data_IF_966039622019
#
_entry.id   IF_966039622019
#
_cell.length_a   1.000
_cell.length_b   1.000
_cell.length_c   1.000
_cell.angle_alpha   90.00
_cell.angle_beta   90.00
_cell.angle_gamma   90.00
#
_symmetry.space_group_name_H-M   'P 1'
#
loop_
_entity.id
_entity.type
_entity.pdbx_description
1 polymer ?
#
# COMPACT_ATOMS: atom_id res chain seq x y z
N UNK A 1 -3.05 19.80 33.67
CA UNK A 1 -3.12 19.66 31.74
C UNK A 1 -3.14 18.13 31.89
N UNK A 2 -4.39 17.38 31.55
CA UNK A 2 -4.83 16.49 31.37
C UNK A 2 -4.19 15.79 30.16
N UNK A 3 -3.39 14.39 30.57
CA UNK A 3 -2.71 13.83 30.01
C UNK A 3 -3.75 13.12 29.29
N UNK A 4 -4.00 13.14 28.19
CA UNK A 4 -4.82 11.64 27.59
C UNK A 4 -4.27 10.77 27.65
N UNK A 5 -4.63 9.89 28.03
CA UNK A 5 -4.55 8.71 28.22
C UNK A 5 -4.69 7.67 27.06
N UNK A 6 -3.73 7.52 26.34
CA UNK A 6 -3.92 6.62 24.85
C UNK A 6 -4.85 5.22 25.57
N UNK A 7 -5.93 4.90 24.69
CA UNK A 7 -6.69 4.10 24.80
C UNK A 7 -5.61 2.34 24.23
N UNK A 8 -4.79 1.64 25.35
CA UNK A 8 -4.32 0.82 24.76
C UNK A 8 -5.06 -0.17 24.56
N UNK A 9 -6.34 -0.41 24.96
CA UNK A 9 -7.20 -1.79 24.73
C UNK A 9 -8.10 -1.41 23.22
N UNK A 10 -8.29 -0.07 23.11
CA UNK A 10 -9.08 -0.06 21.77
C UNK A 10 -7.65 0.09 20.70
N UNK A 11 -6.49 0.71 20.77
CA UNK A 11 -5.77 0.33 19.93
C UNK A 11 -5.28 -0.94 19.61
N UNK A 12 -5.22 -1.98 20.37
CA UNK A 12 -5.00 -3.34 20.28
C UNK A 12 -5.90 -3.81 19.46
N UNK A 13 -7.59 -3.54 19.97
CA UNK A 13 -8.40 -4.21 19.32
C UNK A 13 -8.91 -3.47 17.37
N UNK A 14 -7.64 -2.39 17.47
CA UNK A 14 -8.35 -1.16 15.80
C UNK A 14 -7.15 -2.19 15.08
N UNK A 15 -6.29 -2.45 15.67
CA UNK A 15 -4.59 -3.28 15.06
C UNK A 15 -5.08 -4.44 14.79
N UNK A 16 -6.04 -5.34 15.32
CA UNK A 16 -6.73 -6.99 14.95
C UNK A 16 -7.50 -6.45 13.77
N UNK A 17 -8.71 -5.56 14.06
CA UNK A 17 -9.43 -5.29 12.79
C UNK A 17 -8.67 -5.16 11.63
N UNK A 18 -7.68 -3.95 11.41
CA UNK A 18 -7.46 -3.28 10.53
C UNK A 18 -6.24 -4.53 9.76
N UNK A 19 -5.56 -5.66 10.49
CA UNK A 19 -5.51 -7.11 9.70
C UNK A 19 -6.18 -7.45 9.21
N UNK A 20 -7.23 -7.75 9.57
CA UNK A 20 -8.41 -9.14 9.28
C UNK A 20 -8.82 -8.10 7.85
N UNK A 21 -9.50 -6.82 8.22
CA UNK A 21 -9.94 -5.60 6.55
C UNK A 21 -8.46 -5.95 5.76
N UNK A 22 -7.31 -5.48 5.73
CA UNK A 22 -6.43 -5.62 5.22
C UNK A 22 -6.60 -6.86 4.48
N UNK A 23 -6.74 -7.85 4.84
CA UNK A 23 -6.28 -9.29 3.95
C UNK A 23 -7.94 -9.69 3.22
N UNK A 24 -8.59 -9.40 3.42
CA UNK A 24 -10.25 -9.31 2.61
C UNK A 24 -9.96 -8.33 1.83
N UNK A 25 -9.56 -7.16 1.79
CA UNK A 25 -8.98 -6.10 0.70
C UNK A 25 -8.35 -6.51 -0.27
N UNK A 26 -7.44 -7.22 0.30
CA UNK A 26 -5.88 -7.50 -0.38
C UNK A 26 -6.49 -8.80 -1.31
N UNK A 27 -7.10 -9.96 -0.49
CA UNK A 27 -8.01 -10.89 -1.86
C UNK A 27 -8.66 -10.37 -2.62
N UNK A 28 -9.91 -9.19 -2.64
CA UNK A 28 -10.43 -8.71 -3.06
C UNK A 28 -10.10 -8.11 -4.20
N UNK A 29 -8.95 -7.66 -4.48
CA UNK A 29 -8.64 -6.42 -5.51
C UNK A 29 -7.62 -7.80 -6.12
N UNK A 30 -6.79 -8.32 -5.74
CA UNK A 30 -5.93 -9.50 -6.26
C UNK A 30 -7.12 -10.58 -7.36
N UNK A 31 -8.71 -10.92 -6.68
CA UNK A 31 -9.70 -11.49 -7.73
C UNK A 31 -10.14 -10.80 -8.65
N UNK A 32 -10.54 -8.84 -8.62
CA UNK A 32 -10.79 -8.32 -9.39
C UNK A 32 -9.82 -8.29 -10.36
N UNK A 33 -8.38 -7.61 -10.06
CA UNK A 33 -7.17 -7.46 -11.05
C UNK A 33 -6.82 -8.70 -12.04
N UNK A 34 -7.47 -10.84 -11.35
CA UNK A 34 -6.98 -11.22 -12.01
C UNK A 34 -8.01 -11.84 -13.42
N UNK A 35 -9.42 -11.37 -12.93
CA UNK A 35 -10.27 -11.29 -14.05
C UNK A 35 -9.85 -9.93 -15.42
N UNK A 36 -9.15 -8.76 -14.33
CA UNK A 36 -9.38 -8.38 -15.67
C UNK A 36 -8.12 -8.34 -16.41
N UNK A 37 -7.37 -9.12 -16.14
CA UNK A 37 -5.98 -9.55 -16.74
C UNK A 37 -6.20 -11.20 -17.62
N UNK A 38 -6.92 -11.43 -17.39
CA UNK A 38 -7.96 -12.02 -18.21
C UNK A 38 -8.89 -11.90 -19.46
N UNK A 39 -9.80 -10.78 -19.30
CA UNK A 39 -10.30 -9.86 -20.00
C UNK A 39 -9.16 -9.02 -20.99
N UNK A 40 -8.03 -8.52 -21.14
CA UNK A 40 -7.00 -7.66 -21.32
C UNK A 40 -6.30 -9.14 -22.56
N UNK A 41 -5.92 -10.67 -22.17
CA UNK A 41 -5.53 -11.37 -22.94
C UNK A 41 -6.36 -11.60 -23.93
N UNK A 42 -7.86 -11.51 -23.78
CA UNK A 42 -8.96 -11.77 -24.72
C UNK A 42 -8.82 -10.61 -25.89
N UNK A 43 -8.85 -9.50 -25.18
CA UNK A 43 -8.22 -8.02 -26.01
C UNK A 43 -7.18 -7.84 -26.95
N UNK A 44 -5.79 -8.76 -26.61
CA UNK A 44 -4.42 -8.93 -27.21
C UNK A 44 -4.75 -9.72 -28.46
N UNK A 45 -5.44 -11.00 -28.31
CA UNK A 45 -5.36 -11.95 -28.72
C UNK A 45 -6.57 -10.96 -30.72
N UNK A 46 -7.10 -9.95 -30.08
CA UNK A 46 -7.86 -9.73 -30.95
C UNK A 46 -7.63 -8.50 -32.17
N UNK A 47 -6.37 -8.11 -31.47
CA UNK A 47 -5.12 -6.86 -31.68
C UNK A 47 -5.74 -5.54 -31.40
N UNK A 48 -6.60 -5.09 -30.61
CA UNK A 48 -6.95 -4.01 -30.08
C UNK A 48 -6.11 -3.34 -28.73
N UNK A 49 -4.82 -3.62 -28.54
CA UNK A 49 -4.16 -3.01 -27.63
C UNK A 49 -4.25 -2.03 -27.21
N UNK A 50 -4.47 -0.87 -28.28
CA UNK A 50 -4.32 0.58 -27.61
C UNK A 50 -5.19 0.69 -26.52
N UNK A 51 -6.42 0.66 -26.87
CA UNK A 51 -7.64 0.69 -25.97
C UNK A 51 -7.37 0.16 -24.47
N UNK A 52 -6.79 -0.50 -24.47
CA UNK A 52 -6.27 -1.64 -23.32
C UNK A 52 -5.01 -1.01 -22.37
N UNK A 53 -4.52 0.04 -22.85
CA UNK A 53 -3.10 0.60 -22.08
C UNK A 53 -3.76 1.49 -20.99
N UNK A 54 -4.98 1.70 -21.08
CA UNK A 54 -5.86 2.52 -19.95
C UNK A 54 -5.76 1.32 -19.03
N UNK A 55 -6.35 0.14 -18.96
CA UNK A 55 -6.97 -1.07 -18.09
C UNK A 55 -5.61 -1.39 -17.50
N UNK A 56 -4.52 -2.16 -18.47
CA UNK A 56 -2.89 -2.19 -17.98
C UNK A 56 -2.98 -1.32 -16.72
N UNK A 57 -2.89 0.00 -17.35
CA UNK A 57 -2.37 1.22 -16.06
C UNK A 57 -3.37 0.72 -14.68
N UNK A 58 -4.42 0.71 -14.70
CA UNK A 58 -5.40 0.61 -13.85
C UNK A 58 -4.96 -0.35 -12.69
N UNK A 59 -4.70 -1.65 -13.60
CA UNK A 59 -4.23 -3.10 -12.86
C UNK A 59 -2.91 -3.04 -12.24
N UNK A 60 -2.01 -2.18 -13.03
CA UNK A 60 -0.85 -1.83 -12.28
C UNK A 60 -1.20 -0.89 -10.88
N UNK A 61 -1.30 -0.13 -11.11
CA UNK A 61 -1.99 0.98 -9.70
C UNK A 61 -2.54 0.17 -8.62
N UNK A 62 -3.79 -1.21 -9.31
CA UNK A 62 -4.47 -1.88 -8.14
C UNK A 62 -3.12 -2.89 -7.50
N UNK A 63 -2.25 -3.87 -8.42
CA UNK A 63 -1.28 -4.53 -7.71
C UNK A 63 -0.18 -3.35 -6.51
N UNK A 64 0.35 -2.14 -6.52
CA UNK A 64 0.82 -1.65 -6.30
C UNK A 64 -0.40 -1.29 -4.82
N UNK A 65 -1.26 -1.13 -4.87
CA UNK A 65 -1.54 -0.79 -3.53
C UNK A 65 -2.26 -2.08 -2.67
N UNK A 66 -2.34 -3.46 -3.41
CA UNK A 66 -2.12 -4.29 -2.26
C UNK A 66 -0.99 -4.87 -1.83
N UNK A 67 0.58 -4.66 -2.95
CA UNK A 67 1.52 -4.37 -2.34
C UNK A 67 1.79 -3.80 -0.89
N UNK A 68 1.07 -2.42 -0.90
CA UNK A 68 1.58 -1.25 -0.20
C UNK A 68 0.16 -1.60 1.51
N UNK A 69 -0.58 -2.46 0.91
CA UNK A 69 -1.81 -2.84 1.90
C UNK A 69 -0.84 -3.83 2.61
N UNK A 70 -0.17 -4.75 1.80
CA UNK A 70 0.82 -5.74 2.75
C UNK A 70 1.55 -5.21 3.87
N UNK A 71 2.24 -4.30 2.86
CA UNK A 71 3.47 -4.04 4.25
C UNK A 71 2.80 -3.29 5.19
N UNK A 72 1.11 -2.54 4.97
CA UNK A 72 0.78 -1.58 6.28
C UNK A 72 0.26 -3.19 7.09
N UNK A 73 -0.01 -4.31 6.69
CA UNK A 73 -0.40 -5.66 7.03
C UNK A 73 0.57 -6.04 8.45
N UNK A 74 2.12 -5.30 7.31
CA UNK A 74 2.92 -6.27 8.54
C UNK A 74 3.40 -5.76 9.39
N UNK A 75 2.89 -4.39 9.37
CA UNK A 75 3.64 -3.31 10.40
C UNK A 75 2.31 -3.33 11.43
N UNK A 76 0.97 -3.33 11.54
CA UNK A 76 0.18 -4.24 12.24
C UNK A 76 0.14 -4.68 13.16
N UNK A 77 0.67 -5.95 12.26
CA UNK A 77 1.43 -7.36 12.85
C UNK A 77 2.78 -6.92 14.17
N UNK A 78 3.92 -6.00 13.97
CA UNK A 78 4.85 -5.80 14.27
C UNK A 78 4.72 -4.93 15.57
N UNK A 79 3.62 -4.15 15.73
CA UNK A 79 2.94 -3.72 16.66
C UNK A 79 2.27 -4.06 17.70
N UNK A 80 1.27 -5.30 17.01
CA UNK A 80 0.81 -6.28 18.34
C UNK A 80 2.06 -6.94 18.74
N UNK A 81 3.19 -7.35 18.05
CA UNK A 81 4.00 -8.40 18.98
C UNK A 81 4.80 -7.71 19.91
N UNK A 82 5.37 -6.16 19.30
CA UNK A 82 5.80 -5.43 19.95
C UNK A 82 4.58 -4.32 21.02
N UNK A 83 4.03 -5.02 21.64
CA UNK A 83 2.44 -4.28 22.12
C UNK A 83 3.13 -3.53 23.48
N UNK A 84 4.14 -4.16 24.10
CA UNK A 84 4.33 -3.99 25.36
C UNK A 84 5.78 -2.62 25.47
N UNK A 85 6.24 -2.32 24.00
CA UNK A 85 7.23 -1.57 24.08
C UNK A 85 6.19 -0.23 23.94
N UNK A 86 5.41 -0.38 23.39
CA UNK A 86 4.10 0.81 23.30
C UNK A 86 3.34 1.27 24.40
N UNK A 87 2.68 -0.04 25.44
CA UNK A 87 2.52 0.48 26.68
C UNK A 87 3.21 0.99 27.79
N UNK A 88 4.57 0.32 27.90
CA UNK A 88 5.44 0.90 28.52
C UNK A 88 6.58 1.70 28.74
N UNK A 89 6.29 1.67 27.37
CA UNK A 89 7.62 2.49 27.06
C UNK A 89 7.11 3.82 26.54
N UNK A 90 7.76 5.28 27.24
CA UNK A 90 7.15 6.78 26.90
C UNK A 90 7.54 6.75 25.25
N UNK A 91 9.00 6.75 25.39
CA UNK A 91 9.52 7.21 24.00
C UNK A 91 9.13 6.16 22.85
N UNK A 92 9.66 6.52 21.96
CA UNK A 92 9.42 6.16 20.51
C UNK A 92 10.40 5.04 19.98
N UNK A 93 10.65 3.78 20.67
CA UNK A 93 11.82 2.81 20.69
C UNK A 93 12.00 2.89 18.45
N UNK A 94 13.43 2.53 18.35
CA UNK A 94 13.67 2.44 16.96
C UNK A 94 13.16 1.09 16.62
N UNK A 95 13.03 -0.07 17.10
CA UNK A 95 12.58 -1.42 16.19
C UNK A 95 10.81 -0.97 16.07
N UNK A 96 10.32 -0.10 16.34
CA UNK A 96 8.74 0.52 16.40
C UNK A 96 8.90 1.77 15.28
N UNK A 97 9.96 2.43 15.22
CA UNK A 97 9.91 3.87 15.06
C UNK A 97 8.83 4.06 13.64
N UNK A 98 9.64 2.94 12.93
CA UNK A 98 9.37 2.91 11.11
C UNK A 98 7.84 2.72 11.00
N UNK A 99 7.37 1.68 11.76
CA UNK A 99 6.10 1.08 11.66
C UNK A 99 5.17 2.28 12.18
N UNK A 100 5.60 2.88 13.01
CA UNK A 100 4.62 4.01 13.99
C UNK A 100 4.29 5.38 13.02
N UNK A 101 5.78 5.43 12.77
CA UNK A 101 5.93 6.72 10.99
C UNK A 101 5.31 6.44 10.24
N UNK A 102 5.26 5.18 9.61
CA UNK A 102 4.61 4.92 8.40
C UNK A 102 3.02 4.47 8.52
N UNK A 103 2.80 3.99 9.36
CA UNK A 103 1.11 3.99 9.83
C UNK A 103 0.36 5.01 9.80
N UNK A 104 1.26 6.42 10.99
CA UNK A 104 0.60 7.69 11.07
C UNK A 104 -0.24 8.50 9.28
N UNK A 105 1.61 7.76 8.40
CA UNK A 105 1.37 8.67 7.31
C UNK A 105 0.54 8.16 6.31
N UNK A 106 0.37 6.70 6.38
CA UNK A 106 -0.78 5.89 5.21
C UNK A 106 -1.81 6.38 5.63
N UNK A 107 -2.08 6.52 7.12
CA UNK A 107 -3.51 6.42 7.88
C UNK A 107 -4.63 7.58 6.61
N UNK A 108 -4.00 8.83 6.20
CA UNK A 108 -5.50 9.82 5.26
C UNK A 108 -5.17 8.79 4.32
N UNK A 109 -4.39 8.10 3.59
CA UNK A 109 -4.61 7.75 2.29
C UNK A 109 -4.82 6.38 2.24
N UNK A 110 -5.24 5.36 2.68
CA UNK A 110 -6.17 4.56 2.77
C UNK A 110 -7.35 4.54 3.90
N UNK A 111 -7.51 5.63 4.39
CA UNK A 111 -9.01 5.68 4.74
C UNK A 111 -10.24 5.46 4.83
N UNK A 112 -10.32 5.56 3.38
CA UNK A 112 -11.58 4.45 2.77
C UNK A 112 -11.74 3.24 2.65
N UNK A 113 -10.99 2.80 2.52
CA UNK A 113 -10.70 1.33 2.16
C UNK A 113 -10.18 0.37 3.90
N UNK A 114 -10.17 1.32 4.61
CA UNK A 114 -9.69 0.49 5.90
C UNK A 114 -9.66 1.93 7.44
N UNK A 115 -10.79 2.11 7.58
CA UNK A 115 -11.33 3.24 8.62
C UNK A 115 -10.08 3.31 9.57
N UNK A 116 -10.03 1.85 10.12
CA UNK A 116 -9.10 1.64 11.74
C UNK A 116 -7.86 1.92 11.79
N UNK A 117 -7.23 2.30 10.34
CA UNK A 117 -6.13 2.90 10.49
C UNK A 117 -6.42 4.26 11.14
N UNK A 118 -7.25 5.17 10.85
CA UNK A 118 -7.45 6.45 11.15
C UNK A 118 -7.46 6.82 12.74
N UNK A 119 -8.22 5.51 13.39
CA UNK A 119 -8.40 5.51 14.50
C UNK A 119 -6.94 4.87 15.18
N UNK A 120 -5.91 3.87 15.17
CA UNK A 120 -4.82 3.68 15.12
C UNK A 120 -3.73 4.85 15.09
N UNK A 121 -3.84 5.59 13.91
CA UNK A 121 -2.97 7.10 13.87
C UNK A 121 -3.53 7.77 14.72
N UNK A 122 -4.51 8.05 15.13
CA UNK A 122 -4.81 9.22 15.89
C UNK A 122 -4.32 8.88 17.35
N UNK A 123 -4.45 7.62 17.69
CA UNK A 123 -4.02 6.93 19.33
C UNK A 123 -2.44 7.19 19.44
N UNK A 124 -1.71 6.20 17.94
CA UNK A 124 -0.37 6.98 18.03
C UNK A 124 0.11 8.30 18.19
N UNK A 125 -0.88 9.23 17.44
CA UNK A 125 -0.91 10.55 17.44
C UNK A 125 -0.82 11.17 19.12
N UNK A 126 -1.76 10.73 19.82
CA UNK A 126 -2.03 11.04 21.01
C UNK A 126 -1.08 10.70 22.24
N UNK A 127 -0.16 9.13 21.87
CA UNK A 127 1.10 8.80 22.56
C UNK A 127 2.22 9.19 22.24
N UNK A 128 2.92 9.62 21.06
CA UNK A 128 3.95 10.34 20.80
C UNK A 128 3.61 11.40 20.44
N UNK A 129 2.81 12.35 20.53
CA UNK A 129 2.48 13.93 20.53
C UNK A 129 1.93 14.28 18.56
N UNK A 130 1.71 15.41 18.80
CA UNK A 130 1.07 15.91 17.64
C UNK A 130 2.31 15.96 16.58
N UNK A 131 3.38 16.69 17.42
CA UNK A 131 3.98 17.03 16.54
C UNK A 131 5.07 16.13 15.34
N UNK A 132 4.88 15.44 16.05
CA UNK A 132 5.65 13.61 15.80
C UNK A 132 4.70 13.82 14.56
N UNK A 133 3.71 13.25 14.83
CA UNK A 133 2.31 12.70 14.16
C UNK A 133 2.42 13.92 12.67
N UNK A 134 2.53 15.28 13.15
CA UNK A 134 2.21 16.17 12.11
C UNK A 134 3.77 15.97 10.96
N UNK A 135 4.75 15.75 11.58
CA UNK A 135 6.20 15.74 10.52
C UNK A 135 6.35 13.80 10.14
N UNK A 136 5.68 13.18 10.74
CA UNK A 136 4.84 11.92 9.98
C UNK A 136 4.31 12.26 8.44
N UNK A 137 3.57 13.21 8.39
CA UNK A 137 2.32 13.63 7.53
C UNK A 137 2.85 14.30 6.40
N UNK A 138 3.88 15.61 6.59
CA UNK A 138 4.30 16.24 6.02
C UNK A 138 5.75 15.43 5.19
N UNK A 139 6.09 13.96 5.58
CA UNK A 139 7.64 13.52 5.20
C UNK A 139 8.39 14.53 5.76
N UNK A 140 8.72 14.67 6.86
CA UNK A 140 9.49 15.47 7.44
C UNK A 140 10.94 14.81 8.18
N UNK A 141 10.22 13.56 8.14
CA UNK A 141 10.95 12.31 9.32
C UNK A 141 11.46 10.79 7.86
N UNK A 142 12.80 10.83 8.72
CA UNK A 142 13.19 9.52 7.52
C UNK A 142 13.03 8.20 7.39
N UNK A 143 12.63 7.86 8.97
CA UNK A 143 11.68 6.56 9.20
C UNK A 143 10.58 6.25 9.17
N UNK A 144 10.18 7.09 7.48
CA UNK A 144 9.00 6.50 6.53
C UNK A 144 9.45 5.55 5.85
N UNK A 145 8.56 4.43 5.64
CA UNK A 145 9.02 3.46 4.64
C UNK A 145 9.53 3.90 3.22
N UNK A 146 10.46 4.21 2.82
CA UNK A 146 10.26 4.67 1.39
C UNK A 146 9.27 3.83 0.36
N UNK A 147 9.66 2.30 0.12
CA UNK A 147 8.31 1.14 -0.33
C UNK A 147 7.38 1.89 -0.98
N UNK A 148 7.04 1.89 0.76
CA UNK A 148 5.47 2.89 0.53
C UNK A 148 5.18 3.78 0.17
N UNK A 149 6.19 4.63 0.44
CA UNK A 149 5.88 5.96 -0.24
C UNK A 149 6.02 5.81 -2.41
N UNK A 150 6.93 5.01 -2.48
CA UNK A 150 6.80 5.04 -3.33
C UNK A 150 5.17 4.13 -4.24
N UNK A 151 5.06 3.30 -3.71
CA UNK A 151 3.85 2.03 -3.58
C UNK A 151 2.43 3.08 -4.14
N UNK A 152 2.48 4.00 -2.89
CA UNK A 152 1.05 4.63 -2.76
C UNK A 152 1.16 6.33 -3.71
N UNK A 153 2.07 6.67 -4.20
CA UNK A 153 2.47 8.09 -5.27
C UNK A 153 1.51 7.71 -5.99
N UNK A 154 1.30 8.89 -6.39
CA UNK A 154 -0.13 9.01 -7.73
C UNK A 154 0.46 9.10 -8.91
N UNK A 155 1.91 8.75 -8.91
CA UNK A 155 2.12 9.02 -10.36
C UNK A 155 1.93 7.95 -11.73
N UNK A 156 1.80 8.22 -13.01
CA UNK A 156 1.52 7.32 -14.05
C UNK A 156 2.71 6.44 -13.92
N UNK A 157 2.13 4.93 -14.13
CA UNK A 157 3.43 3.93 -14.50
C UNK A 157 3.73 4.45 -16.09
N UNK A 158 5.33 4.24 -15.72
CA UNK A 158 6.29 4.19 -17.44
C UNK A 158 5.49 3.75 -18.03
N UNK A 159 5.94 3.72 -19.40
CA UNK A 159 4.78 3.35 -20.70
C UNK A 159 5.38 1.87 -20.81
N UNK A 160 6.52 1.70 -20.14
CA UNK A 160 7.62 0.37 -20.66
C UNK A 160 7.17 -0.24 -19.18
N UNK A 161 6.46 0.16 -18.28
CA UNK A 161 6.05 -1.04 -17.33
C UNK A 161 4.96 -1.27 -17.58
N UNK A 162 3.64 -0.87 -18.38
CA UNK A 162 2.62 -1.26 -19.09
C UNK A 162 3.53 -2.01 -20.07
N UNK A 163 4.42 -1.88 -21.34
CA UNK A 163 4.47 -2.82 -22.50
C UNK A 163 4.66 -4.26 -21.68
N UNK A 164 5.78 -3.65 -20.17
CA UNK A 164 6.38 -5.16 -19.56
C UNK A 164 5.43 -6.22 -19.14
N UNK A 165 4.28 -5.54 -18.30
CA UNK A 165 2.81 -5.89 -17.75
C UNK A 165 1.66 -6.57 -19.00
N UNK A 166 2.03 -6.11 -20.50
CA UNK A 166 1.33 -6.28 -22.04
C UNK A 166 2.15 -7.91 -22.17
N UNK A 167 3.55 -8.09 -22.19
CA UNK A 167 3.83 -9.12 -22.14
C UNK A 167 4.03 -10.34 -20.96
N UNK A 168 3.83 -9.95 -20.44
CA UNK A 168 3.80 -11.01 -18.82
C UNK A 168 2.00 -11.63 -18.90
N UNK A 169 1.58 -10.64 -19.16
CA UNK A 169 -0.16 -11.14 -19.55
C UNK A 169 -0.03 -11.76 -20.46
N UNK A 170 0.66 -11.73 -22.00
CA UNK A 170 0.43 -12.60 -23.30
C UNK A 170 1.02 -13.90 -23.18
N UNK A 171 2.53 -13.89 -22.36
CA UNK A 171 3.01 -15.07 -22.25
C UNK A 171 2.83 -16.06 -21.36
N UNK A 172 1.52 -15.27 -20.15
CA UNK A 172 0.52 -16.39 -19.28
C UNK A 172 -0.13 -17.08 -19.73
N UNK A 173 -0.97 -16.18 -20.52
CA UNK A 173 -2.21 -16.58 -21.54
C UNK A 173 -1.55 -17.84 -23.16
N UNK A 174 -0.40 -17.72 -23.32
CA UNK A 174 0.51 -17.93 -24.18
C UNK A 174 -0.13 -17.63 -25.47
N UNK A 175 -0.23 -16.08 -25.24
CA UNK A 175 -0.90 -15.52 -26.51
C UNK A 175 0.14 -14.72 -27.26
N UNK A 176 0.76 -14.87 -28.92
CA UNK A 176 1.73 -14.31 -29.37
C UNK A 176 1.70 -12.61 -29.42
N UNK A 177 2.43 -12.24 -29.00
CA UNK A 177 2.41 -10.98 -29.01
C UNK A 177 4.09 -10.03 -29.17
N UNK A 178 4.10 -8.98 -30.04
CA UNK A 178 5.35 -8.29 -30.27
C UNK A 178 5.08 -6.94 -29.88
N UNK A 179 5.87 -6.87 -28.45
CA UNK A 179 6.00 -5.21 -27.69
C UNK A 179 6.68 -4.06 -29.19
N UNK A 180 5.81 -3.05 -28.98
CA UNK A 180 6.95 -1.92 -29.43
C UNK A 180 8.51 -1.38 -29.09
N UNK A 181 9.15 -1.36 -30.28
CA UNK A 181 10.21 -1.35 -30.37
C UNK A 181 10.52 -0.51 -29.86
N UNK A 182 10.07 0.39 -29.84
CA UNK A 182 10.32 1.77 -29.98
C UNK A 182 10.40 2.34 -28.00
N UNK A 183 9.25 1.54 -27.60
CA UNK A 183 9.03 1.85 -25.93
C UNK A 183 10.21 0.63 -25.57
N UNK A 184 10.54 -0.56 -26.21
CA UNK A 184 11.87 -1.46 -25.30
C UNK A 184 12.89 -0.71 -25.66
N UNK A 185 13.25 -0.14 -26.68
CA UNK A 185 14.56 0.98 -26.75
C UNK A 185 14.64 1.78 -25.71
N UNK A 186 14.04 2.68 -24.99
CA UNK A 186 14.14 3.33 -23.50
C UNK A 186 14.91 2.64 -22.57
N UNK A 187 14.38 1.25 -22.50
CA UNK A 187 15.88 0.62 -21.48
C UNK A 187 17.02 0.70 -21.76
N UNK A 188 17.63 1.36 -22.52
CA UNK A 188 19.12 1.64 -23.22
C UNK A 188 19.80 2.80 -22.34
#
# INVERSE_FOLDING_TARGET
MFSSSTNYTKLKTNLHLAIARLKLLKKKKTELTQKLRREIAEFISTGKIEREKVRVQYIIREDYLVEAMEIVEMYCNLLLAQFDLITNIKELDDGISEAVSSLIWVAPRLQSDCQELKVIADLLTAKYGHNYAEACRVESIETINEKLKHKLSIQSPAKLLIEKYIMEIADWYIIPYEPDPQIMEMEK
#
